data_IF_213537117357
#
_entry.id   IF_213537117357
#
_cell.length_a   1.000
_cell.length_b   1.000
_cell.length_c   1.000
_cell.angle_alpha   90.00
_cell.angle_beta   90.00
_cell.angle_gamma   90.00
#
_symmetry.space_group_name_H-M   'P 1'
#
loop_
_entity.id
_entity.type
_entity.pdbx_description
1 polymer ?
#
# COMPACT_ATOMS: atom_id res chain seq x y z
N UNK A 1 25.14 -6.14 -14.31
CA UNK A 1 24.20 -5.54 -13.35
C UNK A 1 24.72 -5.92 -11.77
N UNK A 2 24.57 -5.03 -10.80
CA UNK A 2 24.83 -5.50 -9.53
C UNK A 2 23.86 -5.27 -8.76
N UNK A 3 23.23 -6.35 -8.26
CA UNK A 3 22.14 -6.43 -7.19
C UNK A 3 22.07 -5.35 -6.84
N UNK A 4 20.88 -4.70 -5.77
CA UNK A 4 21.06 -4.14 -4.87
C UNK A 4 21.18 -4.52 -3.56
N UNK A 5 21.95 -4.94 -2.68
CA UNK A 5 22.16 -5.06 -1.65
C UNK A 5 21.04 -4.66 -0.55
N UNK A 6 20.85 -5.28 0.12
CA UNK A 6 19.95 -4.79 1.34
C UNK A 6 20.69 -4.11 2.41
N UNK A 7 20.12 -3.54 3.77
CA UNK A 7 21.53 -2.81 4.70
C UNK A 7 21.59 -3.72 5.79
N UNK A 8 21.49 -5.35 5.48
CA UNK A 8 22.04 -6.07 5.99
C UNK A 8 23.17 -7.17 4.95
N UNK A 9 23.24 -6.78 3.76
CA UNK A 9 24.16 -7.18 2.97
C UNK A 9 23.22 -8.48 2.28
N UNK A 10 22.24 -8.61 2.16
CA UNK A 10 21.25 -9.50 1.66
C UNK A 10 21.16 -9.61 0.56
N UNK A 11 20.64 -9.85 -0.74
CA UNK A 11 20.13 -10.06 -1.94
C UNK A 11 18.92 -9.39 -2.00
N UNK A 12 18.12 -8.40 -2.54
CA UNK A 12 16.91 -8.51 -2.64
C UNK A 12 16.29 -9.06 -3.77
N UNK A 13 14.82 -9.30 -3.49
CA UNK A 13 14.45 -10.72 -4.39
C UNK A 13 13.83 -9.81 -5.06
N UNK A 14 12.90 -10.11 -5.77
CA UNK A 14 12.19 -9.22 -7.04
C UNK A 14 10.95 -7.97 -6.46
N UNK A 15 10.99 -7.02 -6.73
CA UNK A 15 10.65 -5.60 -6.66
C UNK A 15 10.46 -5.67 -8.08
N UNK A 16 9.20 -4.44 -7.89
CA UNK A 16 8.06 -3.95 -8.69
C UNK A 16 7.86 -2.58 -8.48
N UNK A 17 8.50 -1.87 -9.39
CA UNK A 17 8.71 0.02 -9.04
C UNK A 17 7.60 0.24 -9.98
N UNK A 18 6.86 1.19 -9.18
CA UNK A 18 5.88 2.10 -9.91
C UNK A 18 6.24 2.83 -10.84
N UNK A 19 5.46 2.79 -12.17
CA UNK A 19 5.52 3.65 -12.86
C UNK A 19 5.52 4.73 -12.94
N UNK A 20 6.23 6.10 -13.17
CA UNK A 20 6.52 7.11 -12.83
C UNK A 20 4.99 8.36 -13.39
N UNK A 21 4.41 7.84 -14.20
CA UNK A 21 2.82 8.41 -14.72
C UNK A 21 1.56 8.16 -13.44
N UNK A 22 1.98 6.90 -13.27
CA UNK A 22 1.03 6.21 -12.00
C UNK A 22 1.01 7.01 -10.94
N UNK A 23 2.63 6.87 -9.98
CA UNK A 23 3.19 7.65 -9.21
C UNK A 23 2.46 9.04 -9.00
N UNK A 24 3.02 9.41 -10.13
CA UNK A 24 2.49 11.17 -10.13
C UNK A 24 0.72 10.88 -10.11
N UNK A 25 0.16 10.37 -10.69
CA UNK A 25 -1.23 10.59 -10.18
C UNK A 25 -2.04 10.55 -9.23
N UNK A 26 -1.24 9.49 -8.72
CA UNK A 26 -1.47 9.13 -7.06
C UNK A 26 -1.24 10.06 -6.78
N UNK A 27 0.19 10.70 -6.61
CA UNK A 27 0.55 11.76 -5.69
C UNK A 27 0.07 13.09 -5.85
N UNK A 28 -0.42 13.25 -6.76
CA UNK A 28 -1.36 14.72 -7.19
C UNK A 28 -2.84 14.57 -6.13
N UNK A 29 -3.71 13.25 -6.35
CA UNK A 29 -4.74 13.16 -5.65
C UNK A 29 -4.22 12.80 -4.12
N UNK A 30 -3.31 12.34 -3.21
CA UNK A 30 -3.26 12.10 -2.04
C UNK A 30 -1.83 12.84 -1.08
N UNK A 31 -1.24 13.57 -2.26
CA UNK A 31 -0.28 14.19 -1.23
C UNK A 31 0.77 13.74 -0.86
N UNK A 32 1.62 13.06 -1.48
CA UNK A 32 2.16 11.76 -0.33
C UNK A 32 3.91 12.53 0.56
N UNK A 33 3.56 12.17 1.65
CA UNK A 33 4.59 12.83 2.48
C UNK A 33 5.84 11.50 2.66
N UNK A 34 5.49 10.23 3.11
CA UNK A 34 6.09 9.67 3.17
C UNK A 34 6.06 7.88 2.06
N UNK A 35 6.97 6.91 2.15
CA UNK A 35 7.17 6.11 1.65
C UNK A 35 7.64 5.23 2.69
N UNK A 36 7.19 4.04 3.41
CA UNK A 36 7.81 2.78 4.44
C UNK A 36 8.83 2.03 3.59
N UNK A 37 8.61 1.73 2.08
CA UNK A 37 9.22 1.02 1.06
C UNK A 37 10.05 1.29 0.00
N UNK A 38 10.47 2.39 0.15
CA UNK A 38 11.60 2.72 -0.98
C UNK A 38 12.31 2.13 -1.42
N UNK A 39 12.57 1.97 -2.66
CA UNK A 39 13.52 1.06 -3.62
C UNK A 39 14.52 2.24 -3.69
N UNK A 40 16.18 1.72 -3.25
CA UNK A 40 16.56 0.76 -2.54
C UNK A 40 16.11 0.85 -0.61
N UNK A 41 15.53 -0.07 -0.50
CA UNK A 41 15.66 0.06 1.22
C UNK A 41 16.72 1.12 1.84
N UNK A 42 15.66 1.84 2.86
CA UNK A 42 16.92 2.67 3.72
C UNK A 42 16.88 2.07 5.35
N UNK A 43 16.11 1.24 5.32
CA UNK A 43 14.98 1.00 6.82
C UNK A 43 14.20 0.00 6.63
N UNK A 44 13.79 -1.20 8.13
CA UNK A 44 12.37 -1.51 7.73
C UNK A 44 11.29 -0.99 8.34
N UNK A 45 10.36 -1.26 7.04
CA UNK A 45 9.23 -0.26 7.10
C UNK A 45 7.86 -0.51 8.20
N UNK A 46 8.37 -1.70 8.86
CA UNK A 46 7.64 -1.97 9.87
C UNK A 46 7.97 -1.56 11.31
N UNK A 47 8.95 -1.08 11.16
CA UNK A 47 9.93 -0.74 12.52
C UNK A 47 9.82 0.98 13.12
N UNK A 48 8.98 1.78 11.98
CA UNK A 48 9.34 3.12 12.03
C UNK A 48 7.87 3.51 12.18
N UNK A 49 7.85 4.59 12.17
CA UNK A 49 6.37 5.26 12.11
C UNK A 49 6.10 5.91 10.68
N UNK A 50 5.34 6.33 10.32
CA UNK A 50 4.79 6.57 8.62
C UNK A 50 4.05 8.21 9.10
N UNK A 51 4.19 8.70 7.84
CA UNK A 51 4.11 10.10 7.84
C UNK A 51 2.44 10.36 7.55
N UNK A 52 1.80 11.26 7.28
CA UNK A 52 0.56 11.72 7.64
C UNK A 52 -0.12 11.08 6.15
N UNK A 53 0.58 11.42 4.97
CA UNK A 53 -0.24 10.96 3.70
C UNK A 53 0.89 9.77 3.28
N UNK A 54 0.92 8.28 3.35
CA UNK A 54 1.92 7.31 2.94
C UNK A 54 1.62 6.80 1.23
N UNK A 55 2.43 6.38 0.62
CA UNK A 55 2.29 5.32 -0.14
C UNK A 55 3.10 4.26 0.00
N UNK A 56 2.72 2.63 0.11
CA UNK A 56 3.01 1.93 0.25
C UNK A 56 3.29 0.50 -0.76
N UNK A 57 4.32 0.37 -1.85
CA UNK A 57 4.23 -0.58 -2.52
C UNK A 57 5.18 -1.52 -1.91
N UNK A 58 4.51 -3.05 -0.91
CA UNK A 58 5.70 -3.30 -0.62
C UNK A 58 6.41 -4.60 -1.18
N UNK A 59 7.16 -5.42 -0.87
CA UNK A 59 7.13 -6.63 -1.61
C UNK A 59 6.43 -7.26 -1.50
N UNK A 60 5.73 -8.18 -2.73
CA UNK A 60 4.19 -8.85 -2.80
C UNK A 60 4.37 -10.05 -2.59
N UNK A 61 5.64 -11.11 -2.13
CA UNK A 61 5.62 -12.03 -1.46
C UNK A 61 6.90 -12.23 -0.23
N UNK A 62 6.53 -12.56 1.06
CA UNK A 62 6.99 -12.34 1.85
C UNK A 62 9.22 -12.78 1.63
N UNK A 63 9.03 -14.02 0.50
CA UNK A 63 10.67 -14.56 0.36
C UNK A 63 11.21 -13.67 -0.70
N UNK A 64 10.84 -12.22 -1.16
CA UNK A 64 11.18 -11.31 -1.60
C UNK A 64 11.56 -9.65 -1.07
N UNK A 65 11.10 -10.25 0.76
CA UNK A 65 10.81 -9.15 1.53
C UNK A 65 12.30 -8.87 2.21
N UNK A 66 12.93 -7.62 2.79
CA UNK A 66 14.30 -7.26 2.88
C UNK A 66 14.35 -8.23 4.29
N UNK A 67 13.34 -8.01 5.31
CA UNK A 67 13.32 -8.63 6.76
C UNK A 67 12.51 -9.66 7.04
N UNK A 68 12.10 -10.44 6.25
CA UNK A 68 11.09 -11.09 6.02
C UNK A 68 9.53 -10.68 6.41
N UNK A 69 9.04 -9.38 6.42
CA UNK A 69 7.68 -9.10 6.18
C UNK A 69 7.73 -8.77 4.75
N UNK A 70 6.64 -9.59 4.79
CA UNK A 70 5.59 -9.27 3.03
C UNK A 70 4.48 -8.61 3.19
N UNK A 71 3.64 -8.76 2.61
CA UNK A 71 2.82 -7.45 2.23
C UNK A 71 1.66 -7.35 3.74
N UNK A 72 1.31 -8.93 3.94
CA UNK A 72 0.37 -8.85 5.04
C UNK A 72 1.45 -7.97 6.26
N UNK A 73 2.19 -8.23 6.51
CA UNK A 73 3.24 -7.53 7.52
C UNK A 73 2.25 -5.83 7.23
N UNK A 74 2.80 -5.27 6.25
CA UNK A 74 2.54 -4.19 5.69
C UNK A 74 1.00 -3.37 5.72
N UNK A 75 0.14 -4.89 5.18
CA UNK A 75 -1.30 -4.41 5.25
C UNK A 75 -1.50 -4.06 7.03
N UNK A 76 -1.11 -5.02 7.77
CA UNK A 76 -1.46 -4.86 9.16
C UNK A 76 -0.92 -3.61 9.93
N UNK A 77 -0.03 -3.26 9.67
CA UNK A 77 0.83 -1.85 9.90
C UNK A 77 0.06 -0.27 9.20
N UNK A 78 -0.45 -0.61 8.00
CA UNK A 78 -1.23 0.18 7.07
C UNK A 78 -2.54 0.38 8.00
N UNK A 79 -2.97 -0.50 8.72
CA UNK A 79 -4.48 -0.40 9.59
C UNK A 79 -3.87 0.55 10.73
N UNK A 80 -2.66 -0.19 11.48
CA UNK A 80 -2.37 0.22 12.51
C UNK A 80 -1.83 1.75 12.68
N UNK A 81 -1.38 2.40 11.50
CA UNK A 81 -1.21 3.70 10.94
C UNK A 81 -2.42 4.63 10.68
N UNK A 82 -3.69 3.78 10.17
CA UNK A 82 -4.59 4.78 9.50
C UNK A 82 -5.76 4.79 10.76
N UNK A 83 -5.21 3.86 11.86
CA UNK A 83 -6.01 4.14 13.47
C UNK A 83 -5.84 5.44 14.06
N UNK A 84 -4.34 5.62 14.00
CA UNK A 84 -3.92 6.96 14.06
C UNK A 84 -3.83 8.29 13.59
N UNK A 85 -5.24 8.17 12.55
CA UNK A 85 -5.75 9.26 11.92
C UNK A 85 -4.81 9.40 10.22
N UNK A 86 -4.02 8.43 10.05
CA UNK A 86 -3.20 9.07 8.75
C UNK A 86 -3.58 8.49 7.54
N UNK A 87 -3.43 8.96 6.45
CA UNK A 87 -3.62 8.45 5.31
C UNK A 87 -3.11 7.31 4.72
N UNK A 88 -2.92 6.18 4.29
CA UNK A 88 -2.48 5.03 3.26
C UNK A 88 -3.11 4.25 2.06
N UNK A 89 -2.47 4.65 1.00
CA UNK A 89 -2.57 4.42 0.02
C UNK A 89 -1.45 2.77 -0.26
N UNK A 90 -2.43 2.04 -0.53
CA UNK A 90 -1.50 0.62 -0.77
C UNK A 90 -1.60 0.04 -2.00
N UNK A 91 -0.47 0.27 -2.78
CA UNK A 91 -0.59 -0.69 -4.01
C UNK A 91 0.12 -1.95 -4.54
N UNK A 92 -0.93 -2.84 -4.41
CA UNK A 92 -0.55 -4.51 -3.95
C UNK A 92 -1.32 -5.37 -4.61
N UNK A 93 -1.15 -6.63 -4.41
CA UNK A 93 -1.85 -7.90 -5.62
C UNK A 93 -2.87 -7.89 -4.65
N UNK A 94 -4.40 -8.23 -5.25
CA UNK A 94 -5.72 -8.75 -4.45
C UNK A 94 -5.21 -10.21 -3.98
N UNK A 95 -5.34 -10.37 -2.51
CA UNK A 95 -4.89 -11.39 -2.39
C UNK A 95 -6.06 -11.80 -0.82
N UNK A 96 -5.49 -12.53 -0.07
CA UNK A 96 -6.07 -13.34 0.69
C UNK A 96 -6.77 -11.98 2.41
N UNK A 97 -5.56 -11.01 2.12
CA UNK A 97 -5.39 -9.61 3.33
C UNK A 97 -7.08 -8.93 2.74
N UNK A 98 -6.93 -8.97 1.49
CA UNK A 98 -8.56 -7.90 1.04
C UNK A 98 -9.81 -7.51 2.25
N UNK A 99 -10.28 -9.29 2.66
CA UNK A 99 -10.96 -8.53 3.62
C UNK A 99 -10.89 -7.72 4.64
N UNK A 100 -9.61 -7.98 4.94
CA UNK A 100 -8.94 -7.20 6.25
C UNK A 100 -8.73 -5.71 6.14
N UNK A 101 -8.52 -5.72 4.92
CA UNK A 101 -8.62 -3.79 4.42
C UNK A 101 -10.02 -3.34 4.06
N UNK A 102 -10.70 -4.56 3.73
CA UNK A 102 -11.82 -3.85 3.61
C UNK A 102 -12.91 -3.31 4.78
N UNK A 103 -12.32 -4.89 5.95
CA UNK A 103 -13.24 -4.69 7.08
C UNK A 103 -12.67 -3.55 7.83
N UNK A 104 -11.24 -2.50 7.57
CA UNK A 104 -11.06 -1.54 8.02
C UNK A 104 -11.58 -0.42 7.33
N UNK A 105 -12.12 -0.51 6.64
CA UNK A 105 -13.05 0.42 5.25
C UNK A 105 -12.46 1.24 4.54
N UNK A 106 -11.03 -0.02 3.74
CA UNK A 106 -10.35 0.45 2.60
C UNK A 106 -11.15 0.80 1.39
N UNK A 107 -11.20 1.77 0.33
CA UNK A 107 -11.44 1.37 -0.28
C UNK A 107 -10.68 1.04 -1.99
N UNK A 108 -11.54 0.17 -2.34
CA UNK A 108 -11.08 -0.48 -3.69
C UNK A 108 -10.86 -0.16 -4.51
N UNK A 109 -9.08 0.04 -5.64
CA UNK A 109 -9.91 1.04 -6.57
C UNK A 109 -8.69 0.58 -7.50
N UNK A 110 -9.56 0.01 -8.89
CA UNK A 110 -8.87 -0.33 -9.95
C UNK A 110 -7.55 0.37 -10.39
N UNK A 111 -6.57 0.26 -10.94
CA UNK A 111 -5.59 0.94 -11.79
C UNK A 111 -5.36 0.80 -12.93
N UNK A 112 -6.45 0.06 -13.59
CA UNK A 112 -6.32 -0.53 -15.01
C UNK A 112 -4.88 -1.75 -15.40
N UNK A 113 -4.38 -1.12 -16.63
CA UNK A 113 -3.38 -2.13 -17.07
C UNK A 113 -1.96 -1.30 -16.96
N UNK A 114 -1.06 -1.67 -16.01
CA UNK A 114 -0.22 -0.94 -14.76
C UNK A 114 1.45 -1.94 -15.45
N UNK A 115 2.31 -0.91 -16.34
CA UNK A 115 3.52 -1.85 -16.75
C UNK A 115 4.52 -1.41 -15.61
N UNK A 116 4.72 -2.60 -14.74
CA UNK A 116 5.38 -2.36 -13.66
C UNK A 116 6.56 -2.33 -14.09
N UNK A 117 7.77 -1.75 -13.35
CA UNK A 117 8.63 -1.42 -13.95
C UNK A 117 9.62 -3.15 -12.96
N UNK A 118 10.55 -3.97 -13.32
CA UNK A 118 11.00 -5.07 -12.97
C UNK A 118 12.53 -4.11 -12.24
N UNK A 119 12.66 -4.18 -11.25
CA UNK A 119 13.24 -3.63 -10.54
C UNK A 119 14.75 -4.12 -10.68
N UNK A 120 14.93 -5.40 -10.69
CA UNK A 120 16.07 -6.28 -11.15
C UNK A 120 16.88 -5.94 -12.89
N UNK A 121 15.95 -5.66 -14.65
CA UNK A 121 15.86 -5.58 -15.32
C UNK A 121 16.05 -3.74 -15.93
N UNK A 122 15.45 -3.02 -14.81
CA UNK A 122 14.54 -1.77 -15.29
C UNK A 122 13.85 -1.53 -16.78
N UNK A 123 13.27 -2.56 -16.35
CA UNK A 123 12.37 -3.10 -17.60
C UNK A 123 10.66 -2.98 -17.56
N UNK A 124 10.08 -2.54 -18.00
CA UNK A 124 8.58 -2.90 -18.32
C UNK A 124 7.97 -4.20 -17.92
N UNK A 125 7.25 -4.36 -17.61
CA UNK A 125 6.57 -5.62 -17.39
C UNK A 125 5.32 -5.72 -16.99
N UNK A 126 4.47 -6.72 -17.39
CA UNK A 126 3.25 -7.15 -16.87
C UNK A 126 3.01 -7.12 -15.52
N UNK A 127 4.25 -7.21 -14.42
CA UNK A 127 3.51 -7.87 -13.15
C UNK A 127 3.30 -9.16 -12.94
N UNK A 128 3.24 -9.28 -11.79
CA UNK A 128 2.16 -10.12 -10.87
C UNK A 128 1.16 -10.09 -10.93
N UNK A 129 0.22 -10.84 -10.42
CA UNK A 129 -1.78 -10.65 -10.65
C UNK A 129 -2.00 -9.86 -10.19
N UNK A 130 -3.09 -9.19 -10.60
CA UNK A 130 -4.33 -8.22 -10.62
C UNK A 130 -3.32 -6.98 -9.61
N UNK A 131 -3.14 -5.98 -9.63
CA UNK A 131 -2.83 -5.14 -8.63
C UNK A 131 -3.76 -4.07 -8.59
N UNK A 132 -3.93 -3.38 -7.26
CA UNK A 132 -5.09 -3.00 -7.31
C UNK A 132 -4.38 -1.47 -5.99
N UNK A 133 -5.47 -0.40 -5.83
CA UNK A 133 -4.80 0.95 -5.00
C UNK A 133 -6.02 0.63 -3.75
N UNK A 134 -5.36 -0.09 -2.57
CA UNK A 134 -6.50 0.06 -1.18
C UNK A 134 -6.15 1.14 -0.57
N UNK A 135 -7.13 2.13 -0.64
CA UNK A 135 -6.80 3.37 0.19
C UNK A 135 -7.63 3.34 1.17
N UNK A 136 -6.90 3.57 2.72
CA UNK A 136 -7.81 4.10 4.04
C UNK A 136 -7.21 5.59 3.75
N UNK A 137 -8.10 6.06 4.03
CA UNK A 137 -8.45 7.84 4.11
C UNK A 137 -7.91 7.85 5.80
N UNK A 138 -7.15 9.27 6.14
CA UNK A 138 -7.02 9.81 6.93
C UNK A 138 -7.84 10.19 7.67
N UNK A 139 -8.31 10.61 9.08
CA UNK A 139 -9.37 10.97 10.05
C UNK A 139 -9.39 12.68 9.35
N UNK A 140 -10.78 12.46 8.54
CA UNK A 140 -11.04 14.17 7.78
C UNK A 140 -11.65 14.87 9.23
N UNK A 141 -10.94 16.27 9.47
CA UNK A 141 -11.41 16.72 10.84
C UNK A 141 -12.96 17.15 10.79
N UNK A 142 -13.05 17.02 12.24
CA UNK A 142 -14.69 16.55 12.36
C UNK A 142 -16.04 17.20 11.31
N UNK A 143 -15.57 17.97 10.49
CA UNK A 143 -16.51 18.43 9.42
C UNK A 143 -17.06 17.64 8.06
N UNK A 144 -16.75 16.30 8.40
CA UNK A 144 -17.00 15.36 7.31
C UNK A 144 -18.30 14.56 7.81
N UNK A 145 -19.58 14.93 8.78
CA UNK A 145 -20.62 14.04 9.08
C UNK A 145 -21.23 13.23 8.22
N UNK A 146 -20.74 13.57 6.55
CA UNK A 146 -21.65 12.81 5.66
C UNK A 146 -21.05 11.12 4.94
N UNK A 147 -19.35 10.46 5.58
CA UNK A 147 -19.25 9.95 5.59
C UNK A 147 -19.53 8.92 6.77
N UNK A 148 -19.34 9.68 7.52
CA UNK A 148 -19.89 8.54 8.84
C UNK A 148 -21.14 7.98 8.51
N UNK A 149 -22.69 8.81 8.67
CA UNK A 149 -23.64 8.67 8.15
C UNK A 149 -23.83 7.30 6.95
N UNK A 150 -23.20 7.16 5.82
CA UNK A 150 -23.48 6.07 4.80
C UNK A 150 -23.17 4.90 5.67
N UNK A 151 -22.11 4.86 6.57
CA UNK A 151 -21.46 3.53 6.87
C UNK A 151 -22.14 2.91 7.64
N UNK A 152 -22.92 3.73 8.90
CA UNK A 152 -23.74 3.36 9.63
C UNK A 152 -24.85 2.58 9.21
N UNK A 153 -25.21 3.64 7.97
CA UNK A 153 -26.67 3.09 7.11
C UNK A 153 -26.68 1.59 6.76
N UNK A 154 -25.06 1.53 6.24
CA UNK A 154 -25.10 0.30 5.27
C UNK A 154 -25.25 -0.73 6.61
N UNK A 155 -24.27 -0.63 8.11
CA UNK A 155 -24.07 -1.13 8.96
C UNK A 155 -25.74 -1.83 9.45
N UNK A 156 -26.52 -0.70 9.21
CA UNK A 156 -28.04 -0.83 10.12
C UNK A 156 -29.04 -1.87 8.57
N UNK A 157 -28.49 -2.03 7.82
CA UNK A 157 -29.35 -2.55 6.41
C UNK A 157 -28.83 -4.30 6.81
N UNK A 158 -27.51 -4.39 7.42
CA UNK A 158 -26.94 -6.18 7.06
C UNK A 158 -27.29 -6.39 8.17
N UNK A 159 -27.73 -6.00 9.65
CA UNK A 159 -28.78 -6.43 10.91
C UNK A 159 -29.90 -6.81 10.66
N UNK A 160 -30.39 -5.61 9.89
CA UNK A 160 -32.54 -6.20 9.84
C UNK A 160 -32.14 -7.44 8.40
N UNK A 161 -31.19 -7.66 7.83
CA UNK A 161 -31.65 -8.92 6.85
C UNK A 161 -30.54 -10.07 7.78
#
# INVERSE_FOLDING_TARGET
>A
MTWQKTLTGKTIGKYWLTPPDLYKKLDDEFHFDFDPCPFPYKQDGIEIDWGQSNYVNPPFRKKDAHNGHGPTAFVRKAIEENRKGKQVVLVIPVQSYVNMLLEAGAELRSLGRVRWIDAQTMKPSTGPSPICAFILRGKKQANSQLDTGVIEYRFEQVKEG
#
